data_IF_005486850016
#
_entry.id   IF_005486850016
#
_cell.length_a   1.000
_cell.length_b   1.000
_cell.length_c   1.000
_cell.angle_alpha   90.00
_cell.angle_beta   90.00
_cell.angle_gamma   90.00
#
_symmetry.space_group_name_H-M   'P 1'
#
loop_
_entity.id
_entity.type
_entity.pdbx_description
1 polymer ?
#
# COMPACT_ATOMS: atom_id res chain seq x y z
N UNK A 1 5.94 -10.66 -1.41
CA UNK A 1 5.56 -10.16 -2.49
C UNK A 1 5.55 -8.55 -1.39
N UNK A 2 5.69 -7.36 -1.68
CA UNK A 2 5.35 -6.15 -1.34
C UNK A 2 4.08 -5.53 -1.57
N UNK A 3 3.68 -4.76 -0.20
CA UNK A 3 2.55 -3.96 -0.25
C UNK A 3 2.43 -2.10 -0.24
N UNK A 4 1.86 -1.79 -0.62
CA UNK A 4 1.29 -0.58 -0.35
C UNK A 4 0.35 -0.43 0.78
N UNK A 5 -0.19 0.38 1.66
CA UNK A 5 -1.40 0.88 2.54
C UNK A 5 -1.57 1.98 2.25
N UNK A 6 -2.71 2.30 1.53
CA UNK A 6 -3.25 3.15 1.36
C UNK A 6 -3.78 4.31 2.57
N UNK A 7 -4.24 5.18 3.26
CA UNK A 7 -4.44 6.00 3.98
C UNK A 7 -5.58 6.00 4.24
N UNK A 8 -6.26 5.82 3.46
CA UNK A 8 -8.40 5.81 3.98
C UNK A 8 -8.75 4.57 4.26
N UNK A 9 -7.29 2.99 4.78
CA UNK A 9 -7.78 2.15 4.77
C UNK A 9 -6.49 1.72 6.17
N UNK A 10 -5.38 2.42 6.20
CA UNK A 10 -4.61 2.68 7.52
C UNK A 10 -5.28 2.01 9.04
N UNK A 11 -6.66 2.84 8.90
CA UNK A 11 -7.41 2.58 10.50
C UNK A 11 -7.78 1.22 10.77
N UNK A 12 -8.36 0.63 9.36
CA UNK A 12 -8.80 -0.84 9.43
C UNK A 12 -7.50 -1.91 10.24
N UNK A 13 -6.07 -2.10 9.43
CA UNK A 13 -5.10 -2.20 10.25
C UNK A 13 -4.40 -2.09 10.94
N UNK A 14 -4.22 -1.01 11.32
CA UNK A 14 -3.51 0.02 12.75
C UNK A 14 -4.58 0.23 13.53
N UNK A 15 -5.78 0.80 13.14
CA UNK A 15 -6.44 1.45 14.44
C UNK A 15 -7.18 0.77 15.73
N UNK A 16 -7.87 1.10 16.57
CA UNK A 16 -8.23 0.59 17.94
C UNK A 16 -8.94 -0.33 17.43
N UNK A 17 -9.72 -0.83 16.42
CA UNK A 17 -10.77 -1.22 16.15
C UNK A 17 -10.84 -1.75 14.77
N UNK A 18 -9.95 -3.03 14.57
CA UNK A 18 -9.60 -3.56 12.97
C UNK A 18 -10.97 -4.45 12.52
N UNK A 19 -10.88 -3.98 11.20
CA UNK A 19 -11.59 -4.94 10.64
C UNK A 19 -11.22 -6.35 10.40
N UNK A 20 -11.72 -7.53 9.87
CA UNK A 20 -11.38 -8.84 9.76
C UNK A 20 -9.76 -8.71 8.79
N UNK A 21 -10.62 -8.05 7.88
CA UNK A 21 -9.52 -8.27 6.24
C UNK A 21 -8.32 -7.41 7.15
N UNK A 22 -8.54 -6.29 7.30
CA UNK A 22 -7.33 -5.24 8.69
C UNK A 22 -6.53 -6.26 8.88
N UNK A 23 -7.19 -6.90 10.01
CA UNK A 23 -6.32 -7.45 10.99
C UNK A 23 -5.31 -8.58 9.71
N UNK A 24 -6.27 -9.97 9.20
CA UNK A 24 -5.15 -10.69 8.44
C UNK A 24 -4.00 -9.55 7.62
N UNK A 25 -4.60 -8.86 7.08
CA UNK A 25 -3.22 -8.03 6.59
C UNK A 25 -2.19 -7.37 7.46
N UNK A 26 -2.66 -7.17 8.60
CA UNK A 26 -1.24 -6.69 10.01
C UNK A 26 -0.81 -8.11 9.87
N UNK A 27 -1.50 -9.06 10.26
CA UNK A 27 -0.82 -10.19 10.23
C UNK A 27 0.23 -10.91 9.64
N UNK A 28 -0.37 -10.51 8.26
CA UNK A 28 0.45 -11.46 6.93
C UNK A 28 1.89 -10.16 6.80
N UNK A 29 1.77 -9.14 7.28
CA UNK A 29 3.26 -8.31 7.16
C UNK A 29 4.12 -8.51 8.25
N UNK A 30 3.32 -9.22 8.97
CA UNK A 30 4.29 -9.39 10.38
C UNK A 30 5.37 -10.70 10.01
N UNK A 31 4.13 -11.76 9.33
CA UNK A 31 4.73 -12.81 8.91
C UNK A 31 5.77 -12.89 8.24
N UNK A 32 5.50 -12.04 7.50
CA UNK A 32 6.93 -12.01 5.90
C UNK A 32 6.08 -10.98 4.97
N UNK A 33 5.45 -10.43 4.81
CA UNK A 33 4.67 -9.87 3.69
C UNK A 33 6.00 -8.06 4.17
N UNK A 34 6.52 -7.24 3.01
CA UNK A 34 6.94 -6.20 3.36
C UNK A 34 6.02 -5.00 2.70
N UNK A 35 6.10 -4.04 3.84
CA UNK A 35 5.14 -2.54 2.94
C UNK A 35 6.08 -1.70 2.41
N UNK A 36 5.94 -0.80 1.56
CA UNK A 36 6.80 0.01 0.84
C UNK A 36 5.60 1.46 1.20
N UNK A 37 6.87 2.61 1.58
CA UNK A 37 6.33 3.91 2.35
C UNK A 37 7.21 4.94 1.21
N UNK A 38 6.93 5.80 1.43
CA UNK A 38 7.62 7.37 0.86
C UNK A 38 6.66 8.45 0.84
N UNK A 39 7.88 9.29 0.23
CA UNK A 39 6.85 10.68 0.15
C UNK A 39 5.43 11.10 0.54
N UNK A 40 4.98 11.72 -0.12
CA UNK A 40 3.53 12.10 0.82
C UNK A 40 2.81 10.94 1.70
N UNK A 41 2.68 10.00 0.92
CA UNK A 41 2.09 8.92 1.71
C UNK A 41 2.18 8.39 2.96
N UNK A 42 3.80 8.35 2.97
CA UNK A 42 4.22 8.63 4.33
C UNK A 42 3.90 9.05 5.52
N UNK A 43 4.14 10.68 5.11
CA UNK A 43 3.53 11.62 5.89
C UNK A 43 1.94 11.23 6.40
N UNK A 44 1.26 11.18 5.58
CA UNK A 44 -0.05 10.76 5.72
C UNK A 44 -0.46 9.46 6.51
N UNK A 45 0.11 8.57 6.48
CA UNK A 45 0.13 7.80 6.93
C UNK A 45 0.59 7.70 8.78
N UNK A 46 1.86 8.57 8.75
CA UNK A 46 2.33 9.05 10.13
C UNK A 46 1.92 9.72 10.70
N UNK A 47 0.27 10.49 10.63
CA UNK A 47 -0.47 11.07 10.91
C UNK A 47 -1.17 9.52 12.00
N UNK A 48 -1.27 8.70 11.67
CA UNK A 48 -1.87 7.31 12.54
C UNK A 48 -0.40 7.43 13.37
N UNK A 49 -0.92 7.55 14.88
CA UNK A 49 0.22 6.77 15.47
C UNK A 49 0.56 5.57 15.88
N UNK A 50 -0.60 4.83 15.99
CA UNK A 50 -0.51 3.40 15.84
C UNK A 50 0.49 2.66 14.97
N UNK A 51 0.30 3.56 13.45
CA UNK A 51 0.80 3.17 12.81
C UNK A 51 2.52 3.70 12.64
N UNK A 52 2.44 5.18 12.85
CA UNK A 52 4.10 5.40 13.12
C UNK A 52 5.04 4.68 14.09
N UNK A 53 4.27 4.65 15.39
CA UNK A 53 5.01 3.50 15.87
C UNK A 53 5.50 1.75 15.91
N UNK A 54 4.56 1.43 14.79
CA UNK A 54 4.91 0.16 14.38
C UNK A 54 6.03 0.67 13.06
N UNK A 55 5.55 1.44 12.40
CA UNK A 55 6.80 1.51 11.12
C UNK A 55 7.84 1.16 11.48
N UNK A 56 8.23 2.70 12.75
CA UNK A 56 9.81 2.40 13.17
C UNK A 56 10.20 0.97 14.01
N UNK A 57 9.89 0.34 14.06
CA UNK A 57 10.14 -1.09 14.99
C UNK A 57 9.98 -1.86 13.75
N UNK A 58 9.05 -1.65 12.80
CA UNK A 58 8.81 -3.07 11.45
C UNK A 58 10.15 -2.33 10.44
N UNK A 59 10.38 -1.25 10.50
CA UNK A 59 12.05 -0.80 9.88
C UNK A 59 13.21 -1.82 9.94
N UNK A 60 13.42 -2.05 11.67
CA UNK A 60 14.46 -2.38 12.29
C UNK A 60 14.40 -4.25 12.15
N UNK A 61 13.18 -4.41 11.62
CA UNK A 61 13.00 -6.05 11.99
C UNK A 61 13.11 -6.07 10.02
N UNK A 62 13.10 -5.34 8.48
CA UNK A 62 13.17 -5.24 7.36
C UNK A 62 11.97 -5.87 7.11
N UNK A 63 10.59 -4.94 7.67
CA UNK A 63 9.39 -5.71 7.41
C UNK A 63 8.85 -4.23 6.81
N UNK A 64 9.63 -2.83 6.70
CA UNK A 64 9.21 -2.05 5.98
C UNK A 64 10.48 -1.79 5.10
N UNK A 65 10.11 -0.88 3.86
CA UNK A 65 10.96 -0.18 3.03
C UNK A 65 10.67 1.10 2.96
N UNK A 66 11.46 2.08 2.84
CA UNK A 66 11.10 3.14 2.72
C UNK A 66 12.11 3.71 1.74
N UNK A 67 11.17 4.29 1.06
CA UNK A 67 11.95 4.99 -0.54
C UNK A 67 11.89 6.66 -0.12
N UNK A 68 13.37 7.33 -0.40
CA UNK A 68 13.70 8.47 -0.46
C UNK A 68 12.71 9.47 -1.09
N UNK A 69 11.81 10.16 0.19
CA UNK A 69 11.25 11.24 -0.42
C UNK A 69 11.00 12.47 -1.59
N UNK A 70 11.98 12.30 -2.34
CA UNK A 70 12.48 13.44 -3.47
C UNK A 70 12.35 12.71 -4.96
N UNK A 71 12.57 11.06 -4.31
CA UNK A 71 12.13 10.23 -5.82
C UNK A 71 11.41 9.85 -5.74
N UNK A 72 10.63 9.77 -4.78
CA UNK A 72 9.02 9.37 -5.07
C UNK A 72 8.24 11.02 -5.71
N UNK A 73 8.50 11.88 -5.01
CA UNK A 73 8.06 12.94 -5.48
C UNK A 73 8.18 13.54 -6.68
N UNK A 74 9.45 13.37 -7.12
CA UNK A 74 9.67 13.31 -8.99
C UNK A 74 8.99 12.74 -9.77
N UNK A 75 8.62 10.90 -9.28
CA UNK A 75 8.10 10.50 -10.00
C UNK A 75 6.46 10.22 -10.08
N UNK A 76 6.25 10.84 -8.64
CA UNK A 76 5.17 11.66 -9.12
C UNK A 76 4.36 12.94 -9.48
N UNK A 77 5.42 13.65 -9.40
CA UNK A 77 5.21 14.76 -10.75
C UNK A 77 5.52 14.55 -12.55
N UNK A 78 6.36 13.70 -12.65
CA UNK A 78 5.87 13.08 -14.11
C UNK A 78 4.85 12.43 -14.46
N UNK A 79 4.61 12.02 -13.30
CA UNK A 79 3.18 11.04 -13.94
C UNK A 79 1.73 12.08 -13.67
N UNK A 80 1.63 12.94 -13.16
CA UNK A 80 0.51 14.27 -13.25
C UNK A 80 1.04 15.25 -14.42
N UNK A 81 2.41 15.31 -15.00
CA UNK A 81 2.39 16.01 -15.96
C UNK A 81 2.56 15.55 -17.46
N UNK A 82 2.29 13.60 -17.19
CA UNK A 82 1.78 13.18 -18.32
C UNK A 82 0.23 12.57 -18.33
N UNK A 83 -0.92 12.76 -17.57
CA UNK A 83 -1.81 12.82 -17.01
C UNK A 83 -2.34 11.15 -17.04
N UNK A 84 -1.29 10.84 -16.77
CA UNK A 84 -1.40 9.09 -17.21
C UNK A 84 -2.24 8.42 -15.80
N UNK A 85 -2.80 9.03 -14.72
CA UNK A 85 -3.14 8.75 -13.54
C UNK A 85 -4.58 9.19 -13.91
N UNK A 86 -5.79 8.71 -13.45
CA UNK A 86 -6.83 9.25 -13.27
C UNK A 86 -7.18 9.85 -11.32
N UNK A 87 -6.27 8.84 -10.97
CA UNK A 87 -6.36 9.39 -9.35
C UNK A 87 -5.28 10.55 -8.95
N UNK A 88 -5.70 10.96 -7.97
CA UNK A 88 -5.20 12.06 -7.44
C UNK A 88 -4.00 11.89 -6.39
N UNK A 89 -3.46 10.42 -6.51
CA UNK A 89 -2.71 9.89 -5.78
C UNK A 89 -1.26 9.50 -6.40
N UNK A 90 -0.61 10.10 -7.26
CA UNK A 90 -0.25 9.80 -8.14
C UNK A 90 1.48 9.35 -7.80
N UNK A 91 1.45 9.80 -6.25
CA UNK A 91 2.37 9.28 -5.23
C UNK A 91 2.43 7.72 -4.57
N UNK A 92 1.29 7.29 -4.54
CA UNK A 92 0.46 5.79 -4.29
C UNK A 92 1.54 5.03 -5.78
N UNK A 93 1.44 5.33 -6.93
CA UNK A 93 1.70 5.09 -8.18
C UNK A 93 2.76 4.53 -8.37
N UNK A 94 3.73 6.30 -8.10
CA UNK A 94 5.14 6.10 -7.89
C UNK A 94 6.09 5.29 -7.22
N UNK A 95 5.18 5.08 -5.94
CA UNK A 95 5.63 4.38 -5.02
C UNK A 95 5.72 3.14 -5.25
N UNK A 96 5.11 2.17 -6.06
CA UNK A 96 4.81 1.16 -6.72
C UNK A 96 5.54 0.80 -8.02
N UNK A 97 6.06 1.64 -8.66
CA UNK A 97 6.82 1.94 -10.13
C UNK A 97 8.30 1.54 -9.04
N UNK A 98 8.70 2.47 -8.42
CA UNK A 98 9.87 2.75 -7.59
C UNK A 98 10.67 1.59 -6.57
N UNK A 99 9.53 0.99 -5.65
CA UNK A 99 9.21 0.24 -5.01
C UNK A 99 9.15 -1.15 -5.25
N UNK A 100 8.83 -1.49 -6.60
CA UNK A 100 8.11 -2.83 -7.07
C UNK A 100 6.98 -3.32 -6.53
N UNK A 101 6.28 -2.25 -5.68
CA UNK A 101 5.03 -2.93 -4.85
C UNK A 101 4.07 -3.40 -5.87
N UNK A 102 3.41 -4.47 -5.80
CA UNK A 102 2.26 -5.02 -6.71
C UNK A 102 1.16 -5.34 -6.02
N UNK A 103 0.81 -4.95 -4.70
CA UNK A 103 -0.49 -5.14 -3.63
C UNK A 103 -0.18 -3.99 -3.06
N UNK A 104 -1.64 -3.37 -3.17
CA UNK A 104 -2.41 -1.92 -2.80
C UNK A 104 -3.31 -2.52 -2.02
N UNK A 105 -3.39 -1.91 -0.33
CA UNK A 105 -4.73 -2.08 0.13
C UNK A 105 -5.32 -0.53 -0.20
N UNK A 106 -5.88 -0.53 -0.93
CA UNK A 106 -7.23 1.15 -0.30
C UNK A 106 -8.51 0.68 -0.50
N UNK A 107 -9.69 1.50 -0.29
CA UNK A 107 -10.67 1.59 -0.73
C UNK A 107 -11.54 2.38 -1.92
N UNK A 108 -10.36 3.47 -2.65
CA UNK A 108 -10.06 4.55 -3.52
C UNK A 108 -10.53 3.46 -5.04
N UNK A 109 -12.08 4.05 -5.92
CA UNK A 109 -11.84 3.38 -7.03
C UNK A 109 -11.28 3.86 -7.96
N UNK A 110 -10.85 5.07 -8.31
CA UNK A 110 -10.16 6.19 -9.14
C UNK A 110 -8.52 5.17 -8.90
N UNK A 111 -7.98 5.27 -7.41
CA UNK A 111 -6.76 4.32 -7.56
C UNK A 111 -6.63 2.77 -7.93
N UNK A 112 -7.83 2.22 -7.63
CA UNK A 112 -7.75 0.94 -7.76
C UNK A 112 -7.89 0.64 -9.42
N UNK A 113 -8.16 1.25 -10.31
CA UNK A 113 -8.28 1.48 -11.62
C UNK A 113 -6.88 1.68 -11.67
N UNK A 114 -6.20 2.67 -11.62
CA UNK A 114 -4.71 3.35 -12.30
C UNK A 114 -3.46 1.60 -11.70
N UNK A 115 -4.23 1.36 -10.39
CA UNK A 115 -3.03 0.04 -9.97
C UNK A 115 -3.15 -0.70 -10.63
N UNK A 116 -4.20 -1.06 -11.30
CA UNK A 116 -4.54 -2.40 -12.03
C UNK A 116 -4.26 -2.40 -13.26
N UNK A 117 -3.63 -0.93 -13.79
CA UNK A 117 -3.81 -1.25 -15.06
C UNK A 117 -2.04 -0.85 -14.81
N UNK A 118 -1.86 -2.00 -16.49
CA UNK A 118 -0.63 -2.70 -16.65
C UNK A 118 0.75 -1.80 -17.16
N UNK A 119 -0.03 -0.54 -18.27
CA UNK A 119 1.02 0.38 -18.29
C UNK A 119 1.57 1.23 -17.18
N UNK A 120 0.85 1.39 -16.11
CA UNK A 120 1.39 2.27 -14.52
C UNK A 120 2.35 1.09 -13.64
N UNK A 121 1.57 0.07 -13.12
CA UNK A 121 1.68 -1.34 -12.37
C UNK A 121 1.58 -2.54 -13.13
N UNK A 122 2.85 -3.13 -13.05
CA UNK A 122 2.86 -4.42 -13.75
C UNK A 122 2.48 -5.83 -12.87
N UNK A 123 1.19 -5.94 -12.66
CA UNK A 123 1.02 -7.03 -12.52
C UNK A 123 -0.07 -6.76 -10.94
N UNK A 124 0.07 -5.24 -10.87
CA UNK A 124 -1.13 -5.02 -9.82
C UNK A 124 -2.37 -5.60 -9.68
N UNK A 125 -2.66 -5.94 -7.89
CA UNK A 125 -3.29 -6.48 -7.36
C UNK A 125 -4.08 -5.49 -6.25
N UNK A 126 -5.03 -5.68 -6.08
CA UNK A 126 -5.88 -4.75 -5.07
C UNK A 126 -6.44 -5.78 -3.46
N UNK A 127 -6.14 -5.58 -3.23
CA UNK A 127 -6.94 -5.89 -1.72
C UNK A 127 -7.90 -4.85 -1.18
N UNK A 128 -9.13 -5.02 -0.59
CA UNK A 128 -10.21 -4.10 -0.50
C UNK A 128 -11.23 -4.43 -0.17
N UNK A 129 -11.68 -3.26 1.32
CA UNK A 129 -13.22 -4.00 2.29
C UNK A 129 -14.23 -3.17 1.67
N UNK A 130 -13.95 -2.35 0.41
CA UNK A 130 -15.31 -1.88 0.11
C UNK A 130 -16.45 -2.06 -0.34
N UNK A 131 -15.83 -3.61 -0.90
CA UNK A 131 -16.98 -4.96 -1.49
C UNK A 131 -17.34 -5.56 -0.51
N UNK A 132 -16.65 -5.90 0.13
CA UNK A 132 -16.75 -6.99 1.28
C UNK A 132 -15.98 -6.51 2.64
N UNK A 133 -16.51 -6.20 3.83
CA UNK A 133 -16.49 -6.20 4.97
C UNK A 133 -16.06 -7.56 5.66
N UNK A 134 -15.98 -8.52 5.41
CA UNK A 134 -15.35 -9.81 5.75
C UNK A 134 -14.50 -10.19 4.86
N UNK A 135 -13.65 -10.84 5.67
CA UNK A 135 -12.49 -11.74 5.13
C UNK A 135 -12.81 -13.07 4.17
N UNK A 136 -12.29 -12.94 2.72
CA UNK A 136 -12.90 -14.05 1.72
C UNK A 136 -11.57 -14.91 1.06
N UNK A 137 -12.00 -15.71 0.28
CA UNK A 137 -11.31 -17.11 0.39
C UNK A 137 -10.60 -15.82 -0.84
N UNK A 138 -10.69 -14.68 -1.66
CA UNK A 138 -9.92 -13.20 -2.65
C UNK A 138 -8.96 -13.07 -1.64
N UNK A 139 -9.46 -12.51 -0.88
CA UNK A 139 -8.25 -11.67 0.43
C UNK A 139 -7.37 -12.84 0.53
N UNK A 140 -7.92 -14.21 0.75
CA UNK A 140 -6.43 -14.98 1.49
C UNK A 140 -5.41 -15.31 0.21
N UNK A 141 -5.98 -15.64 -1.38
CA UNK A 141 -5.29 -15.45 -2.05
C UNK A 141 -3.87 -14.48 -2.65
N UNK A 142 -4.31 -12.94 -2.15
CA UNK A 142 -3.81 -12.02 -2.34
C UNK A 142 -2.42 -12.06 -1.23
N UNK A 143 -2.54 -12.98 -0.08
CA UNK A 143 -1.81 -12.26 0.92
C UNK A 143 -0.57 -14.14 1.09
N UNK A 144 -1.12 -15.18 -0.02
CA UNK A 144 -0.54 -16.16 0.10
C UNK A 144 0.56 -16.30 -0.52
N UNK A 145 0.76 -15.34 -1.59
CA UNK A 145 2.07 -15.42 -2.25
C UNK A 145 3.49 -14.20 -1.98
N UNK A 146 4.63 -15.45 -1.59
CA UNK A 146 5.55 -14.89 -0.39
C UNK A 146 6.69 -14.99 -0.80
N UNK A 147 6.99 -13.72 -2.38
CA UNK A 147 8.39 -13.04 -2.57
C UNK A 147 8.01 -11.77 -2.54
N UNK A 148 8.69 -10.55 -2.06
CA UNK A 148 8.80 -9.74 -2.63
C UNK A 148 10.13 -9.29 -3.23
N UNK A 149 10.49 -8.92 -4.55
CA UNK A 149 12.53 -8.92 -5.33
C UNK A 149 13.12 -8.22 -3.63
#
# INVERSE_FOLDING_TARGET
>A
MCAIIDNDVVHESFGARRTEPGRRFFDWVNRGGKLIVGGQLRVELDANESFRLWRVDAARRGRVVVLPDDQVAARAHELERSEACESNDSHVIAIAQLGGARLLFSNDQALHKDFKNRSLVRDGRVYSTSNHAQFRQSHQRLLSTSACP
#
